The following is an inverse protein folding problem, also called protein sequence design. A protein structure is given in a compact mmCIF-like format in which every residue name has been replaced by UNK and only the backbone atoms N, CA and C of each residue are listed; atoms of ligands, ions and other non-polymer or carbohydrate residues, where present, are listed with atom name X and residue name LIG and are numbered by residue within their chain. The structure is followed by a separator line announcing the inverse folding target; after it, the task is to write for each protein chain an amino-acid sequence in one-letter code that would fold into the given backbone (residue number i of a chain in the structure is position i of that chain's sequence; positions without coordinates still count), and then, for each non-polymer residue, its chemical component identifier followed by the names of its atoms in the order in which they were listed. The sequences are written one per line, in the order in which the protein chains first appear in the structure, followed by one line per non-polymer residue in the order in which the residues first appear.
data_IF_954678752846
#
_entry.id   IF_954678752846
#
_cell.length_a   1.000
_cell.length_b   1.000
_cell.length_c   1.000
_cell.angle_alpha   90.00
_cell.angle_beta   90.00
_cell.angle_gamma   90.00
#
_symmetry.space_group_name_H-M   'P 1'
#
loop_
_entity.id
_entity.type
_entity.pdbx_description
1 polymer ?
#
# COMPACT_ATOMS: atom_id res chain seq x y z
N UNK A 1 14.41 -2.49 -17.67
CA UNK A 1 16.09 -2.42 -16.95
C UNK A 1 15.71 -2.50 -15.24
N UNK A 2 16.58 -3.34 -14.67
CA UNK A 2 16.44 -3.36 -13.21
C UNK A 2 17.93 -3.81 -12.11
N UNK A 3 17.58 -3.22 -10.94
CA UNK A 3 18.99 -3.26 -10.17
C UNK A 3 18.75 -3.28 -8.45
N UNK A 4 19.89 -2.52 -8.23
CA UNK A 4 19.25 -2.18 -6.58
C UNK A 4 20.26 -0.55 -6.90
N UNK A 5 19.04 0.49 -5.65
CA UNK A 5 19.51 1.66 -5.30
C UNK A 5 21.04 1.92 -4.93
N UNK A 6 21.54 1.26 -4.54
CA UNK A 6 23.11 0.91 -4.58
C UNK A 6 24.14 1.32 -5.44
N UNK A 7 23.91 0.76 -6.23
CA UNK A 7 24.10 0.50 -7.82
C UNK A 7 24.53 2.00 -8.59
N UNK A 8 23.08 2.42 -8.68
CA UNK A 8 22.53 3.38 -9.66
C UNK A 8 21.77 4.52 -9.08
N UNK A 9 21.53 5.50 -8.89
CA UNK A 9 20.32 6.55 -7.80
C UNK A 9 19.51 6.92 -9.08
N UNK A 10 18.15 7.00 -8.47
CA UNK A 10 16.95 7.33 -9.29
C UNK A 10 17.01 8.51 -9.99
N UNK A 11 17.71 9.47 -10.19
CA UNK A 11 18.50 10.32 -10.74
C UNK A 11 18.83 10.05 -11.85
N UNK A 12 20.10 8.87 -12.27
CA UNK A 12 20.39 8.55 -13.28
C UNK A 12 19.80 7.93 -13.82
N UNK A 13 18.81 6.99 -13.38
CA UNK A 13 17.55 6.15 -14.19
C UNK A 13 16.62 6.95 -14.47
N UNK A 14 16.13 7.91 -14.61
CA UNK A 14 15.39 9.13 -14.98
C UNK A 14 16.29 9.83 -16.22
N UNK A 15 17.28 9.68 -15.78
CA UNK A 15 17.97 10.62 -17.18
C UNK A 15 17.78 9.50 -18.29
N UNK A 16 18.70 8.15 -17.79
CA UNK A 16 18.36 7.43 -18.85
C UNK A 16 17.10 6.63 -19.52
N UNK A 17 16.18 6.96 -19.09
CA UNK A 17 14.87 6.69 -19.31
C UNK A 17 14.48 8.51 -20.18
N UNK A 18 15.14 9.20 -20.42
CA UNK A 18 14.94 10.51 -21.18
C UNK A 18 15.78 10.72 -22.16
N UNK A 19 17.36 10.14 -22.20
CA UNK A 19 17.91 10.19 -23.01
C UNK A 19 17.51 9.08 -24.46
N UNK A 20 17.52 8.38 -23.42
CA UNK A 20 16.76 6.92 -24.23
C UNK A 20 15.32 6.73 -24.97
N UNK A 21 14.28 8.04 -24.84
CA UNK A 21 13.22 8.32 -25.27
C UNK A 21 12.44 6.80 -24.70
N UNK A 22 12.20 6.40 -23.71
CA UNK A 22 11.51 5.38 -23.52
C UNK A 22 10.01 5.50 -22.87
N UNK A 23 9.57 4.34 -23.14
CA UNK A 23 7.91 4.02 -23.01
C UNK A 23 7.91 3.47 -22.02
N UNK A 24 6.87 3.18 -21.16
CA UNK A 24 6.81 2.03 -19.87
C UNK A 24 6.47 2.76 -18.29
N UNK A 25 7.25 1.73 -17.65
CA UNK A 25 6.94 2.47 -16.15
C UNK A 25 8.00 1.73 -15.31
N UNK A 26 8.45 2.64 -14.24
CA UNK A 26 8.83 2.24 -13.41
C UNK A 26 8.89 2.27 -12.19
N UNK A 27 8.79 1.22 -11.56
CA UNK A 27 8.42 0.71 -10.55
C UNK A 27 9.97 0.79 -9.12
N UNK A 28 9.64 1.33 -7.81
CA UNK A 28 10.37 1.47 -7.16
C UNK A 28 10.05 1.04 -5.71
N UNK A 29 10.69 0.40 -5.07
CA UNK A 29 10.81 -0.18 -4.20
C UNK A 29 11.74 0.21 -2.78
N UNK A 30 11.44 0.68 -1.81
CA UNK A 30 12.47 0.90 -0.61
C UNK A 30 12.63 -0.61 0.15
N UNK A 31 14.02 -0.26 1.02
CA UNK A 31 14.21 -1.19 2.04
C UNK A 31 14.13 -0.61 3.75
N UNK A 32 13.20 -0.53 4.31
CA UNK A 32 13.63 0.08 5.58
C UNK A 32 14.84 -0.92 6.44
N UNK A 33 15.41 0.49 6.94
CA UNK A 33 16.86 0.54 7.70
C UNK A 33 16.03 -0.26 9.31
N UNK A 34 15.50 -1.34 9.55
CA UNK A 34 15.55 -2.25 10.78
C UNK A 34 16.43 -3.47 11.07
N UNK A 35 17.80 -2.94 10.82
CA UNK A 35 18.52 -4.16 11.81
C UNK A 35 19.15 -3.35 12.68
N UNK A 36 18.23 -3.47 14.02
CA UNK A 36 18.77 -3.39 15.52
C UNK A 36 19.53 -5.05 15.82
N UNK A 37 20.93 -5.02 15.81
CA UNK A 37 20.85 -6.33 16.69
C UNK A 37 21.01 -5.96 17.79
N UNK A 38 19.74 -7.15 18.40
CA UNK A 38 19.58 -7.63 19.58
C UNK A 38 18.46 -8.85 19.40
N UNK A 39 19.03 -10.37 19.94
CA UNK A 39 18.57 -11.10 19.96
C UNK A 39 17.16 -11.35 21.22
N UNK A 40 15.96 -10.90 20.27
CA UNK A 40 15.06 -11.94 20.94
C UNK A 40 13.93 -11.80 20.12
N UNK A 41 13.64 -12.96 19.89
CA UNK A 41 11.97 -13.36 18.82
C UNK A 41 11.20 -12.83 17.76
N UNK A 42 10.93 -13.43 17.04
CA UNK A 42 10.29 -12.38 15.65
C UNK A 42 8.80 -12.58 16.35
N UNK A 43 8.52 -10.97 16.57
CA UNK A 43 7.20 -10.17 15.96
C UNK A 43 7.64 -9.59 15.21
N UNK A 44 7.10 -10.48 13.90
CA UNK A 44 6.96 -9.86 12.38
C UNK A 44 5.46 -9.16 12.06
N UNK A 45 5.02 -8.29 12.26
CA UNK A 45 4.36 -7.35 11.60
C UNK A 45 5.16 -6.60 10.73
N UNK A 46 5.66 -7.20 9.73
CA UNK A 46 6.21 -6.66 8.60
C UNK A 46 4.83 -5.17 7.74
N UNK A 47 5.23 -3.90 7.70
CA UNK A 47 4.63 -2.86 7.08
C UNK A 47 4.69 -3.16 5.26
N UNK A 48 4.39 -3.36 4.45
CA UNK A 48 4.57 -3.31 3.18
C UNK A 48 5.55 -2.14 3.03
N UNK A 49 6.57 -2.45 2.72
CA UNK A 49 7.47 -1.36 2.16
C UNK A 49 7.21 -0.77 1.36
N UNK A 50 7.69 0.81 1.57
CA UNK A 50 6.77 1.78 0.69
C UNK A 50 7.62 1.63 -1.17
N UNK A 51 6.48 1.88 -1.50
CA UNK A 51 6.79 2.10 -3.39
C UNK A 51 6.42 2.25 -4.32
N UNK A 52 6.57 3.30 -5.48
CA UNK A 52 6.00 3.79 -5.83
C UNK A 52 6.38 3.56 -7.53
N UNK A 53 5.47 4.06 -8.18
CA UNK A 53 5.12 4.26 -9.66
C UNK A 53 5.50 5.38 -10.24
N UNK A 54 6.18 4.94 -11.44
CA UNK A 54 6.50 6.04 -12.37
C UNK A 54 5.78 6.17 -13.80
N UNK A 55 5.19 7.01 -14.70
CA UNK A 55 4.77 6.21 -15.59
C UNK A 55 5.27 7.48 -16.90
N UNK A 56 5.84 6.57 -18.06
CA UNK A 56 6.51 7.57 -19.18
C UNK A 56 6.17 7.10 -20.32
N UNK A 57 6.09 8.33 -21.24
CA UNK A 57 6.00 8.03 -22.83
C UNK A 57 7.08 8.90 -23.80
N UNK A 58 7.36 8.70 -24.18
CA UNK A 58 8.76 9.15 -25.19
C UNK A 58 10.18 9.89 -24.33
N UNK A 59 10.35 9.58 -23.43
CA UNK A 59 10.96 9.73 -22.47
C UNK A 59 10.62 10.70 -21.29
N UNK A 60 9.36 11.23 -21.65
CA UNK A 60 8.25 12.10 -20.62
C UNK A 60 7.61 11.49 -19.74
N UNK A 61 7.69 12.07 -18.33
CA UNK A 61 7.00 11.47 -16.91
C UNK A 61 5.48 11.87 -17.74
N UNK A 62 4.56 10.94 -17.46
CA UNK A 62 3.04 11.38 -17.70
C UNK A 62 2.57 11.32 -15.97
N UNK A 63 2.57 10.76 -15.27
CA UNK A 63 1.94 10.30 -14.36
C UNK A 63 3.04 9.65 -12.75
N UNK A 64 3.09 9.91 -11.84
CA UNK A 64 3.75 8.95 -10.40
C UNK A 64 2.66 9.25 -9.50
N UNK A 65 3.13 7.86 -8.48
CA UNK A 65 2.24 7.65 -7.41
C UNK A 65 3.09 6.28 -6.55
N UNK A 66 2.51 6.67 -5.37
CA UNK A 66 2.73 5.65 -4.87
C UNK A 66 2.38 4.24 -4.54
N UNK A 67 2.53 3.14 -4.85
CA UNK A 67 1.82 2.34 -4.31
C UNK A 67 0.64 1.74 -3.44
N UNK A 68 0.48 2.52 -2.51
CA UNK A 68 -1.19 2.88 -1.62
C UNK A 68 -1.67 3.25 -2.79
N UNK A 69 -3.00 1.97 -2.28
CA UNK A 69 -4.37 2.41 -3.44
C UNK A 69 -5.21 2.90 -2.87
N UNK A 70 -4.63 3.67 -1.89
CA UNK A 70 -5.40 5.17 -1.30
C UNK A 70 -6.11 6.19 -2.22
N UNK A 71 -7.20 7.15 -2.74
CA UNK A 71 -7.24 8.17 -3.43
C UNK A 71 -7.03 9.08 -1.90
N UNK A 72 -6.59 8.99 -1.52
CA UNK A 72 -6.91 10.20 -0.03
C UNK A 72 -5.68 11.11 -0.50
N UNK A 73 -4.58 11.05 -1.23
CA UNK A 73 -3.70 12.26 -2.21
C UNK A 73 -4.90 12.99 -2.87
N UNK A 74 -5.44 12.06 -3.98
CA UNK A 74 -6.32 13.29 -4.82
C UNK A 74 -7.44 13.68 -4.21
N UNK A 75 -8.10 13.10 -3.26
CA UNK A 75 -9.21 13.88 -2.42
C UNK A 75 -8.84 15.09 -1.88
N UNK A 76 -7.22 15.03 -1.23
CA UNK A 76 -6.90 16.44 -0.72
C UNK A 76 -6.73 16.92 -2.07
N UNK A 77 -6.06 16.93 -3.08
CA UNK A 77 -6.02 18.14 -4.13
C UNK A 77 -7.41 19.00 -4.70
N UNK A 78 -8.74 17.48 -4.65
CA UNK A 78 -10.01 17.68 -5.19
C UNK A 78 -10.82 18.81 -3.92
N UNK A 79 -10.38 18.51 -2.83
CA UNK A 79 -11.05 19.74 -2.24
C UNK A 79 -10.69 20.98 -2.47
N UNK A 80 -10.00 21.49 -2.90
CA UNK A 80 -9.85 22.95 -3.63
C UNK A 80 -11.01 23.44 -4.49
N UNK A 81 -10.95 22.91 -5.34
CA UNK A 81 -12.22 22.53 -6.18
C UNK A 81 -13.73 22.21 -5.99
N UNK A 82 -13.63 21.94 -4.40
CA UNK A 82 -14.77 21.32 -3.63
C UNK A 82 -15.48 20.05 -4.58
N UNK A 83 -14.40 19.36 -4.97
CA UNK A 83 -14.79 18.06 -5.85
C UNK A 83 -14.52 16.92 -5.02
N UNK A 84 -14.09 16.80 -4.11
CA UNK A 84 -13.74 15.30 -3.24
C UNK A 84 -14.84 14.38 -2.68
N UNK A 85 -16.13 15.17 -2.76
CA UNK A 85 -17.25 14.39 -2.57
C UNK A 85 -17.81 13.78 -3.58
N UNK A 86 -17.54 13.97 -4.82
CA UNK A 86 -17.63 13.32 -6.15
C UNK A 86 -17.02 12.03 -6.27
N UNK A 87 -15.94 11.96 -6.00
CA UNK A 87 -15.07 10.78 -5.97
C UNK A 87 -15.88 9.70 -5.69
N UNK A 88 -16.75 9.15 -4.86
CA UNK A 88 -17.23 8.37 -4.16
C UNK A 88 -18.76 8.25 -5.36
N UNK A 89 -18.96 9.00 -5.94
CA UNK A 89 -20.33 8.72 -7.23
C UNK A 89 -19.74 8.55 -8.71
N UNK A 90 -18.35 8.60 -8.81
CA UNK A 90 -17.95 8.25 -10.62
C UNK A 90 -17.35 7.01 -10.07
N UNK A 91 -18.17 6.06 -11.11
CA UNK A 91 -17.62 5.15 -11.84
C UNK A 91 -16.72 5.09 -12.86
N UNK A 92 -15.15 4.80 -12.67
CA UNK A 92 -14.26 4.45 -13.19
C UNK A 92 -14.18 3.13 -13.94
N UNK A 93 -13.89 3.45 -15.23
CA UNK A 93 -13.76 2.05 -15.86
C UNK A 93 -12.59 1.39 -15.98
N UNK A 94 -12.79 0.10 -15.94
CA UNK A 94 -12.15 -1.20 -15.11
C UNK A 94 -10.89 -0.95 -15.38
N UNK A 95 -10.45 -0.44 -16.97
CA UNK A 95 -9.04 -0.47 -17.65
C UNK A 95 -8.18 0.85 -17.47
N UNK A 96 -8.53 1.79 -16.21
CA UNK A 96 -7.69 2.79 -15.64
C UNK A 96 -7.19 2.16 -14.69
N UNK A 97 -5.94 1.43 -15.32
CA UNK A 97 -4.53 0.82 -15.06
C UNK A 97 -4.80 0.27 -13.50
N UNK A 98 -4.09 -1.01 -12.70
CA UNK A 98 -4.18 -1.43 -12.05
C UNK A 98 -3.32 -0.95 -11.19
N UNK A 99 -1.85 -0.07 -11.48
CA UNK A 99 -0.81 0.80 -10.83
C UNK A 99 -1.40 2.17 -10.96
N UNK A 100 -2.32 2.62 -10.77
CA UNK A 100 -2.81 4.23 -11.23
C UNK A 100 -4.29 4.78 -10.94
N UNK A 101 -4.57 4.31 -10.01
CA UNK A 101 -6.18 4.39 -10.20
C UNK A 101 -6.70 5.99 -9.84
N UNK A 102 -5.60 6.84 -9.25
CA UNK A 102 -5.89 8.18 -9.41
C UNK A 102 -5.81 9.10 -10.32
N UNK A 103 -4.94 8.27 -11.43
CA UNK A 103 -5.21 8.93 -12.40
C UNK A 103 -6.28 8.28 -13.52
N UNK A 104 -6.88 7.63 -13.20
CA UNK A 104 -8.38 7.03 -13.71
C UNK A 104 -9.77 8.21 -13.79
N UNK A 105 -9.74 8.43 -11.69
CA UNK A 105 -10.30 9.44 -11.71
C UNK A 105 -10.12 10.61 -12.17
N UNK A 106 -9.03 11.29 -12.11
CA UNK A 106 -8.72 12.62 -12.96
C UNK A 106 -9.00 12.45 -14.43
N UNK A 107 -9.02 11.11 -15.00
CA UNK A 107 -9.65 11.32 -16.60
C UNK A 107 -11.17 11.49 -15.95
N UNK A 108 -11.79 10.57 -15.45
CA UNK A 108 -13.25 10.64 -15.47
C UNK A 108 -13.87 11.94 -15.15
N UNK A 109 -12.93 13.13 -13.89
CA UNK A 109 -13.25 14.29 -13.46
C UNK A 109 -13.02 15.38 -14.69
N UNK A 110 -12.32 14.86 -15.44
CA UNK A 110 -11.74 15.86 -16.86
C UNK A 110 -13.10 15.31 -18.18
N UNK A 111 -13.42 14.78 -18.09
CA UNK A 111 -14.31 14.09 -19.13
C UNK A 111 -15.83 14.58 -18.69
N UNK A 112 -15.98 14.42 -17.74
CA UNK A 112 -17.21 14.72 -16.92
C UNK A 112 -17.60 16.62 -16.46
N UNK A 113 -16.30 17.34 -17.00
CA UNK A 113 -16.24 18.68 -16.86
C UNK A 113 -16.26 19.15 -15.49
N UNK A 114 -15.93 18.28 -14.32
CA UNK A 114 -15.72 18.85 -12.83
C UNK A 114 -14.76 19.41 -12.92
N UNK A 115 -13.32 19.18 -13.82
CA UNK A 115 -12.25 19.76 -13.79
C UNK A 115 -11.86 19.87 -14.63
N UNK A 116 -11.42 21.26 -15.33
CA UNK A 116 -11.02 22.07 -16.46
C UNK A 116 -9.30 21.36 -17.15
N UNK A 117 -9.23 21.45 -18.30
CA UNK A 117 -7.79 20.84 -18.14
C UNK A 117 -6.65 21.20 -17.62
N UNK A 118 -6.29 22.49 -17.52
CA UNK A 118 -5.58 23.61 -16.83
C UNK A 118 -5.69 23.12 -15.04
N UNK A 119 -6.36 22.59 -14.69
CA UNK A 119 -6.53 22.37 -13.14
C UNK A 119 -6.47 20.59 -12.97
N UNK A 120 -6.76 19.61 -14.31
CA UNK A 120 -6.67 18.42 -14.39
C UNK A 120 -4.38 18.35 -14.73
N UNK A 121 -4.37 19.36 -15.22
CA UNK A 121 -2.60 19.20 -15.64
C UNK A 121 -2.00 19.99 -14.00
N UNK A 122 -2.98 20.55 -13.25
CA UNK A 122 -1.73 21.35 -12.42
C UNK A 122 -1.67 20.08 -11.06
N UNK A 123 -2.99 19.51 -10.70
CA UNK A 123 -2.85 18.47 -9.74
C UNK A 123 -1.86 17.07 -10.02
N UNK A 124 -1.96 16.48 -11.68
CA UNK A 124 -0.87 16.03 -11.75
C UNK A 124 0.25 15.83 -11.38
N UNK A 125 0.85 17.68 -12.04
CA UNK A 125 2.23 18.00 -12.71
C UNK A 125 2.34 18.12 -10.45
N UNK A 126 1.43 18.72 -9.89
CA UNK A 126 1.76 18.48 -7.94
C UNK A 126 2.19 16.84 -7.40
N UNK A 127 1.32 16.04 -7.78
CA UNK A 127 1.75 14.89 -7.23
C UNK A 127 2.86 14.33 -7.41
N UNK A 128 3.44 14.48 -9.53
CA UNK A 128 4.27 13.97 -9.67
C UNK A 128 5.26 14.30 -8.99
N UNK A 129 5.59 15.68 -8.33
CA UNK A 129 6.21 16.33 -8.14
C UNK A 129 6.77 16.16 -6.50
N UNK A 130 5.45 15.86 -5.87
CA UNK A 130 5.63 14.89 -4.46
C UNK A 130 6.48 13.48 -4.70
N UNK A 131 5.57 12.75 -5.63
CA UNK A 131 6.00 11.70 -5.72
C UNK A 131 7.68 11.64 -6.23
N UNK A 132 8.23 11.83 -6.88
CA UNK A 132 9.36 12.36 -7.04
C UNK A 132 10.14 13.36 -6.43
N UNK A 133 10.03 14.06 -5.25
CA UNK A 133 11.09 13.93 -4.13
C UNK A 133 10.91 13.14 -3.47
N UNK A 134 9.99 12.52 -3.13
CA UNK A 134 9.98 11.36 -1.78
C UNK A 134 11.20 10.21 -2.55
N UNK A 135 11.21 9.65 -4.02
CA UNK A 135 11.67 9.11 -4.52
C UNK A 135 13.48 9.41 -4.64
N UNK A 136 13.60 10.56 -5.34
CA UNK A 136 15.14 10.86 -5.19
C UNK A 136 15.24 11.00 -3.70
N UNK A 137 15.08 11.03 -2.70
CA UNK A 137 15.41 11.08 -1.37
C UNK A 137 15.59 9.58 -0.97
N UNK A 138 15.39 8.86 -1.70
CA UNK A 138 15.72 7.30 -1.50
C UNK A 138 17.00 6.88 -1.38
N UNK A 139 17.88 6.42 -0.10
CA UNK A 139 18.94 5.88 -0.60
C UNK A 139 19.27 4.17 -0.96
N UNK A 140 17.98 3.47 -0.40
CA UNK A 140 18.22 2.26 -0.35
C UNK A 140 16.95 1.99 -0.98
N UNK A 141 17.35 0.81 -1.93
CA UNK A 141 15.87 -0.13 -2.40
C UNK A 141 16.42 -0.87 -3.74
N UNK A 142 14.94 -1.58 -4.40
CA UNK A 142 15.28 -1.92 -6.01
C UNK A 142 14.49 -1.44 -6.40
N UNK A 143 14.62 -1.54 -8.62
CA UNK A 143 14.02 -0.89 -8.75
C UNK A 143 13.77 -1.44 -10.44
N UNK A 144 12.28 -1.23 -11.10
CA UNK A 144 12.63 -2.19 -12.37
C UNK A 144 11.78 -0.91 -13.81
N UNK A 145 12.23 -0.98 -14.39
CA UNK A 145 11.68 -0.34 -15.24
C UNK A 145 11.48 -1.39 -16.54
N UNK A 146 10.13 -1.75 -16.80
CA UNK A 146 9.54 -2.61 -17.64
C UNK A 146 8.58 -1.72 -18.91
N UNK A 147 8.89 -1.97 -20.33
CA UNK A 147 8.34 -1.74 -21.52
C UNK A 147 6.53 -1.98 -21.46
N UNK A 148 5.83 -0.85 -20.97
CA UNK A 148 4.82 -1.12 -21.22
C UNK A 148 4.22 -0.08 -21.91
N UNK A 149 2.73 -0.22 -22.30
CA UNK A 149 1.80 0.50 -23.02
C UNK A 149 1.93 2.26 -22.45
N UNK A 150 1.57 3.15 -22.74
CA UNK A 150 1.72 4.53 -22.18
C UNK A 150 0.14 4.67 -21.13
N UNK A 151 -0.27 5.38 -20.22
CA UNK A 151 -1.65 5.25 -19.70
C UNK A 151 -2.25 5.83 -20.62
N UNK A 152 -3.87 5.51 -20.71
CA UNK A 152 -4.72 5.99 -21.67
C UNK A 152 -5.67 6.39 -21.27
N UNK A 153 -6.32 7.27 -21.01
CA UNK A 153 -6.49 8.34 -22.12
C UNK A 153 -4.81 9.28 -21.31
N UNK A 154 -4.06 10.11 -22.41
CA UNK A 154 -2.51 10.91 -22.13
C UNK A 154 -3.36 11.87 -21.97
N UNK A 155 -3.47 12.70 -20.92
CA UNK A 155 -3.67 13.83 -20.08
C UNK A 155 -2.63 14.48 -20.34
N UNK A 156 -1.47 14.55 -19.69
CA UNK A 156 -0.49 15.71 -20.03
C UNK A 156 1.16 14.90 -19.95
N UNK A 157 2.36 15.50 -20.33
CA UNK A 157 3.67 15.01 -20.25
C UNK A 157 4.02 15.88 -19.20
N UNK A 158 5.17 15.41 -18.96
CA UNK A 158 6.44 16.63 -18.00
C UNK A 158 7.80 15.99 -18.79
N UNK A 159 8.64 17.26 -18.80
CA UNK A 159 10.18 16.51 -18.97
C UNK A 159 10.87 16.67 -17.83
N UNK A 160 11.71 15.37 -17.91
CA UNK A 160 12.38 14.43 -16.67
C UNK A 160 13.48 15.92 -16.48
N UNK A 161 14.51 16.37 -17.06
CA UNK A 161 15.33 17.15 -16.65
C UNK A 161 14.91 18.43 -16.13
N UNK A 162 13.85 19.10 -16.64
CA UNK A 162 13.18 20.36 -15.83
C UNK A 162 12.79 20.16 -14.66
N UNK A 163 11.95 19.08 -14.48
CA UNK A 163 11.17 18.48 -12.79
C UNK A 163 12.52 18.02 -12.03
N UNK A 164 13.50 17.38 -12.53
CA UNK A 164 14.62 17.44 -12.00
C UNK A 164 15.43 18.51 -11.03
N UNK A 165 15.78 19.59 -12.12
CA UNK A 165 16.65 20.64 -11.59
C UNK A 165 15.93 21.51 -10.51
N UNK A 166 14.21 21.21 -10.77
CA UNK A 166 13.35 22.06 -9.60
C UNK A 166 13.54 21.34 -8.13
N UNK A 167 13.13 19.89 -8.56
CA UNK A 167 12.93 19.09 -7.01
C UNK A 167 14.21 18.67 -6.49
N UNK A 168 15.58 18.67 -7.28
CA UNK A 168 16.95 18.54 -6.84
C UNK A 168 17.20 19.59 -5.59
N UNK A 169 17.02 20.74 -6.04
CA UNK A 169 17.10 22.50 -5.70
C UNK A 169 16.29 22.17 -3.90
N UNK A 170 15.18 21.71 -4.25
CA UNK A 170 14.15 21.64 -2.99
C UNK A 170 14.51 20.53 -1.74
N UNK A 171 15.09 19.59 -2.62
CA UNK A 171 15.18 18.17 -1.54
C UNK A 171 16.85 18.74 -1.13
N UNK A 172 17.78 19.87 -1.81
CA UNK A 172 19.28 20.42 -0.92
C UNK A 172 18.92 21.12 -0.32
N UNK A 173 17.74 21.96 0.17
CA UNK A 173 16.99 23.11 0.64
C UNK A 173 16.45 22.34 2.01
N UNK A 174 15.66 21.15 1.63
CA UNK A 174 14.94 20.44 3.09
C UNK A 174 16.22 19.68 4.02
N UNK A 175 17.01 19.07 3.59
CA UNK A 175 18.42 18.60 4.33
C UNK A 175 18.53 19.68 5.64
N UNK A 176 18.34 20.95 5.18
CA UNK A 176 19.03 22.09 5.99
C UNK A 176 17.68 21.83 7.48
N UNK A 177 16.73 21.13 7.31
CA UNK A 177 15.67 21.44 8.36
C UNK A 177 16.40 19.63 9.40
N UNK A 178 17.12 18.97 9.46
CA UNK A 178 17.61 17.55 9.65
C UNK A 178 18.12 17.69 11.21
N UNK A 179 18.01 17.26 12.18
CA UNK A 179 17.55 15.85 12.27
C UNK A 179 15.94 16.53 12.98
N UNK A 180 15.65 17.96 13.39
CA UNK A 180 14.37 17.94 13.63
C UNK A 180 13.08 17.68 12.62
N UNK A 181 13.36 17.79 11.21
CA UNK A 181 12.65 17.28 10.18
C UNK A 181 13.20 16.56 9.27
N UNK A 182 12.86 14.93 9.19
CA UNK A 182 13.76 13.94 8.89
C UNK A 182 12.40 13.38 7.20
N UNK A 183 10.94 13.78 7.94
CA UNK A 183 10.53 13.20 6.45
C UNK A 183 9.03 13.91 6.43
N UNK A 184 8.76 14.41 4.95
CA UNK A 184 7.36 15.32 4.64
C UNK A 184 6.33 15.06 5.27
N UNK A 185 5.95 13.13 5.69
CA UNK A 185 4.73 12.86 6.30
C UNK A 185 4.78 13.19 7.60
N UNK A 186 5.51 13.64 8.74
CA UNK A 186 5.65 13.69 10.19
C UNK A 186 4.40 14.91 10.05
N UNK A 187 3.94 14.81 11.57
CA UNK A 187 3.02 15.19 11.79
C UNK A 187 2.81 16.70 12.74
N UNK A 188 2.48 17.65 12.62
CA UNK A 188 2.92 18.97 13.43
C UNK A 188 2.03 18.93 14.83
N UNK A 189 2.27 18.74 16.22
CA UNK A 189 1.59 18.64 17.22
C UNK A 189 2.00 20.27 18.05
N UNK A 190 0.80 20.67 18.55
CA UNK A 190 1.34 21.83 19.69
C UNK A 190 1.31 21.47 21.21
N UNK A 191 3.33 21.79 21.24
CA UNK A 191 3.14 21.07 22.53
C UNK A 191 3.04 22.60 23.74
N UNK A 192 3.43 23.60 22.99
CA UNK A 192 2.96 25.06 23.99
C UNK A 192 1.85 25.88 23.48
N UNK A 193 0.89 26.05 23.65
CA UNK A 193 -0.30 26.71 22.79
C UNK A 193 -0.06 28.51 23.06
N UNK A 194 0.23 28.71 24.48
CA UNK A 194 0.72 29.58 24.76
C UNK A 194 1.66 30.40 24.77
N UNK A 195 2.91 29.76 24.16
CA UNK A 195 3.79 30.62 23.53
C UNK A 195 3.61 30.72 22.07
N UNK A 196 3.32 29.63 21.24
CA UNK A 196 2.53 29.83 20.10
C UNK A 196 1.89 30.88 19.35
N UNK A 197 0.75 31.04 20.14
CA UNK A 197 -0.58 32.10 20.33
C UNK A 197 0.57 33.27 20.72
N UNK A 198 1.37 33.34 21.32
CA UNK A 198 2.07 35.14 21.41
C UNK A 198 3.11 34.93 20.15
N UNK A 199 3.87 34.32 19.49
CA UNK A 199 4.37 34.19 18.22
C UNK A 199 3.75 34.64 17.38
N UNK A 200 2.72 34.38 17.13
CA UNK A 200 1.87 34.69 16.03
C UNK A 200 0.54 35.05 15.75
N UNK A 201 0.22 35.90 14.75
CA UNK A 201 -0.90 36.64 14.72
C UNK A 201 -2.49 35.38 14.71
N UNK A 202 -3.74 36.10 15.01
CA UNK A 202 -4.66 35.17 15.72
C UNK A 202 -4.81 34.42 14.89
N UNK A 203 -5.17 34.90 13.11
CA UNK A 203 -5.68 34.15 12.31
C UNK A 203 -4.29 33.08 11.46
N UNK A 204 -3.03 33.47 11.43
CA UNK A 204 -2.03 31.87 11.34
C UNK A 204 -2.19 31.31 13.00
N UNK A 205 -2.24 31.19 14.33
CA UNK A 205 -2.69 30.68 14.98
C UNK A 205 -3.85 29.53 15.11
N UNK A 206 -4.80 30.09 14.61
CA UNK A 206 -6.21 29.65 14.45
C UNK A 206 -5.41 28.82 13.11
N UNK A 207 -5.75 28.45 11.76
CA UNK A 207 -4.65 27.93 10.97
C UNK A 207 -3.84 26.73 11.75
N UNK A 208 -2.66 27.08 12.26
CA UNK A 208 -1.72 26.36 12.33
C UNK A 208 -2.52 24.94 13.59
N UNK A 209 -3.33 25.68 14.26
CA UNK A 209 -3.81 24.86 15.25
C UNK A 209 -4.67 23.68 14.90
N UNK A 210 -5.88 24.73 13.73
CA UNK A 210 -6.43 23.13 13.19
C UNK A 210 -5.48 22.38 12.17
N UNK A 211 -4.43 22.33 11.91
CA UNK A 211 -3.41 21.58 11.55
C UNK A 211 -2.47 20.65 12.13
N UNK A 212 -1.96 21.10 13.39
CA UNK A 212 -1.40 20.68 14.02
C UNK A 212 -2.14 19.79 15.24
N UNK A 213 -2.56 18.54 14.60
CA UNK A 213 -3.29 17.73 15.64
C UNK A 213 -2.85 16.11 15.67
N UNK A 214 -1.70 16.36 15.54
CA UNK A 214 -0.52 15.24 15.22
C UNK A 214 -1.48 13.59 14.02
N UNK A 215 -1.86 14.07 13.47
CA UNK A 215 -3.19 13.08 12.65
C UNK A 215 -2.51 14.31 10.30
N UNK A 216 -2.95 15.01 10.23
CA UNK A 216 -2.32 15.78 9.74
C UNK A 216 -0.61 16.02 8.80
N UNK A 217 -0.69 15.41 8.01
CA UNK A 217 1.24 15.40 7.86
C UNK A 217 1.93 16.66 7.24
N UNK A 218 2.90 17.26 7.01
CA UNK A 218 3.22 18.43 6.51
C UNK A 218 3.13 18.58 4.91
N UNK A 219 2.92 16.82 4.19
CA UNK A 219 2.58 17.39 3.42
C UNK A 219 1.59 16.82 2.90
N UNK A 220 0.29 16.82 3.78
CA UNK A 220 -1.44 17.58 3.04
C UNK A 220 -1.33 18.65 3.58
N UNK A 221 -0.60 19.35 5.01
CA UNK A 221 -0.72 20.43 4.68
C UNK A 221 -0.87 21.12 3.44
N UNK A 222 0.96 20.64 3.34
CA UNK A 222 1.08 21.74 2.07
C UNK A 222 -0.10 21.64 0.83
N UNK A 223 -0.82 20.56 0.52
CA UNK A 223 -2.04 20.27 -0.47
C UNK A 223 -3.14 21.05 -0.23
N UNK A 224 -3.41 21.23 0.96
CA UNK A 224 -4.56 21.84 1.45
C UNK A 224 -4.61 23.66 1.74
N UNK A 225 -3.01 23.85 1.69
CA UNK A 225 -2.44 25.42 1.66
C UNK A 225 -1.98 25.41 0.22
N UNK A 226 -2.13 24.82 -1.05
CA UNK A 226 -1.47 25.07 -2.23
C UNK A 226 -0.10 25.59 -2.24
N UNK A 227 0.65 24.74 -1.08
CA UNK A 227 2.02 25.42 -1.43
C UNK A 227 2.93 24.22 -1.30
N UNK A 228 4.13 24.35 -1.66
CA UNK A 228 5.12 23.16 -1.96
C UNK A 228 5.77 23.20 -0.30
N UNK A 229 5.76 21.72 -0.03
CA UNK A 229 6.19 21.28 1.57
C UNK A 229 7.37 21.98 1.97
N UNK A 230 8.52 22.20 1.14
CA UNK A 230 9.36 23.21 1.66
C UNK A 230 9.03 24.26 2.10
N UNK A 231 7.84 25.63 1.63
CA UNK A 231 7.30 26.18 2.51
C UNK A 231 6.80 26.49 3.93
N UNK A 232 5.73 25.10 3.91
CA UNK A 232 5.33 24.71 4.94
C UNK A 232 6.45 24.36 6.06
N UNK A 233 7.44 23.31 5.77
CA UNK A 233 8.59 23.32 6.57
C UNK A 233 9.32 24.66 7.22
N UNK A 234 10.01 25.62 6.41
CA UNK A 234 10.18 26.91 6.66
C UNK A 234 9.22 27.70 7.80
N UNK A 235 8.09 27.49 7.58
CA UNK A 235 7.13 28.05 8.37
C UNK A 235 6.91 27.75 9.14
N UNK A 236 6.94 26.27 9.52
CA UNK A 236 7.13 25.68 11.10
C UNK A 236 8.40 25.22 11.72
N UNK A 237 9.78 25.33 11.39
CA UNK A 237 10.96 24.92 11.87
C UNK A 237 10.73 26.14 12.88
N UNK A 238 10.99 27.20 12.55
CA UNK A 238 11.22 27.60 14.19
C UNK A 238 10.65 27.35 15.15
N UNK A 239 9.69 27.12 15.25
CA UNK A 239 8.80 26.50 16.49
C UNK A 239 9.13 24.86 17.08
N UNK A 240 9.84 24.23 15.26
CA UNK A 240 9.52 22.71 16.21
C UNK A 240 11.45 23.38 16.62
N UNK A 241 12.48 24.14 16.48
CA UNK A 241 13.97 24.25 16.98
C UNK A 241 13.37 24.74 18.30
N UNK A 242 12.55 25.25 19.06
CA UNK A 242 12.10 26.38 20.25
C UNK A 242 11.47 24.88 20.95
N UNK A 243 10.81 23.98 20.42
CA UNK A 243 9.87 22.95 21.19
C UNK A 243 8.74 23.29 21.18
N UNK A 244 7.96 24.70 20.25
CA UNK A 244 6.69 24.59 20.57
C UNK A 244 5.84 23.16 19.81
N UNK A 245 6.69 23.35 19.02
CA UNK A 245 5.80 22.48 18.00
C UNK A 245 6.49 21.32 17.81
N UNK A 246 5.78 20.05 18.07
CA UNK A 246 6.67 18.79 17.95
C UNK A 246 6.50 18.05 16.63
N UNK A 247 6.98 17.18 16.17
CA UNK A 247 6.84 16.44 14.75
C UNK A 247 6.71 15.20 15.10
N UNK A 248 5.90 14.20 14.84
CA UNK A 248 5.59 12.96 15.34
C UNK A 248 5.23 12.54 13.78
N UNK A 249 6.07 10.79 13.31
CA UNK A 249 5.75 10.14 12.76
C UNK A 249 4.17 9.70 12.66
N UNK A 250 3.37 9.52 12.00
CA UNK A 250 2.74 8.97 11.63
C UNK A 250 2.00 7.33 12.41
N UNK A 251 3.93 6.24 12.76
CA UNK A 251 3.64 5.32 13.14
C UNK A 251 4.09 5.06 14.35
N UNK A 252 4.42 6.07 14.73
CA UNK A 252 4.55 5.99 16.64
C UNK A 252 3.49 6.17 17.38
N UNK A 253 1.97 6.44 17.23
CA UNK A 253 1.19 6.58 17.69
C UNK A 253 -0.42 6.22 17.39
N UNK A 254 -0.91 4.52 17.46
CA UNK A 254 -1.98 3.75 18.14
C UNK A 254 -1.96 2.60 19.06
N UNK A 255 -0.42 2.64 19.26
CA UNK A 255 -0.92 1.44 20.89
C UNK A 255 -1.10 2.39 21.73
N UNK A 256 -2.52 2.57 21.91
CA UNK A 256 -3.21 2.83 22.86
C UNK A 256 -3.79 1.49 23.06
N UNK A 257 -3.01 1.44 24.20
CA UNK A 257 -3.55 -0.05 25.37
C UNK A 257 -4.83 0.30 25.71
N UNK A 258 -5.87 0.08 25.17
CA UNK A 258 -6.99 -0.32 25.24
C UNK A 258 -6.92 -1.37 26.08
N UNK A 259 -7.03 -1.53 27.45
CA UNK A 259 -7.26 -2.43 28.72
C UNK A 259 -7.90 -3.88 27.58
N UNK A 260 -7.56 -4.79 27.24
CA UNK A 260 -8.60 -5.73 26.57
C UNK A 260 -9.54 -6.16 27.36
N UNK A 261 -10.64 -5.92 27.14
CA UNK A 261 -12.41 -6.06 27.80
C UNK A 261 -11.81 -7.62 27.28
N UNK A 262 -12.30 -8.41 28.54
CA UNK A 262 -12.15 -9.92 28.56
C UNK A 262 -13.16 -10.56 27.43
N UNK A 263 -12.52 -10.06 26.12
CA UNK A 263 -13.51 -11.07 24.80
C UNK A 263 -13.56 -12.51 25.42
N UNK A 264 -14.94 -13.08 25.66
CA UNK A 264 -15.31 -14.32 25.72
C UNK A 264 -14.89 -14.81 24.25
N UNK A 265 -13.79 -15.25 23.75
CA UNK A 265 -13.83 -15.86 22.50
C UNK A 265 -14.63 -17.20 22.32
N UNK A 266 -15.85 -16.97 21.57
CA UNK A 266 -16.45 -18.38 21.18
C UNK A 266 -15.39 -18.70 20.24
N UNK A 267 -15.22 -20.02 20.72
CA UNK A 267 -14.09 -21.14 19.62
C UNK A 267 -15.15 -20.89 18.26
N UNK A 268 -14.73 -20.20 17.54
CA UNK A 268 -15.11 -20.44 16.00
C UNK A 268 -14.06 -20.93 15.20
N UNK A 269 -14.13 -22.10 14.44
CA UNK A 269 -13.68 -22.57 13.35
C UNK A 269 -12.95 -21.64 12.21
N UNK A 270 -11.74 -21.62 11.98
CA UNK A 270 -11.63 -20.87 10.91
C UNK A 270 -11.74 -21.70 9.69
N UNK A 271 -12.00 -20.63 8.51
CA UNK A 271 -11.95 -21.50 7.32
C UNK A 271 -11.31 -20.53 6.70
N UNK A 272 -10.62 -22.14 5.81
CA UNK A 272 -9.62 -21.89 4.49
C UNK A 272 -10.19 -21.93 3.42
N UNK A 273 -10.01 -20.88 2.16
CA UNK A 273 -10.56 -21.99 0.60
C UNK A 273 -8.92 -21.60 0.07
N UNK A 274 -8.87 -22.86 -0.64
CA UNK A 274 -7.57 -22.51 -1.79
C UNK A 274 -8.30 -22.77 -2.70
N UNK A 275 -8.06 -22.40 -3.90
CA UNK A 275 -8.04 -22.29 -5.57
C UNK A 275 -6.83 -22.73 -6.14
N UNK A 276 -6.91 -23.55 -7.02
CA UNK A 276 -5.76 -24.33 -7.60
C UNK A 276 -6.25 -25.33 -8.19
N UNK A 277 -5.94 -25.29 -9.33
CA UNK A 277 -5.91 -26.63 -10.47
C UNK A 277 -5.23 -27.69 -10.28
N UNK A 278 -4.19 -27.82 -9.85
CA UNK A 278 -3.39 -28.86 -9.02
C UNK A 278 -4.02 -29.68 -7.90
N UNK A 279 -4.73 -31.19 -8.71
CA UNK A 279 -5.06 -32.19 -7.30
C UNK A 279 -3.70 -32.43 -6.16
N UNK A 280 -2.83 -32.55 -6.25
CA UNK A 280 -1.78 -32.85 -5.54
C UNK A 280 -1.96 -31.62 -4.64
N UNK A 281 -1.55 -30.35 -4.97
CA UNK A 281 -1.50 -29.46 -3.81
C UNK A 281 -2.72 -28.71 -3.12
N UNK A 282 -4.19 -29.42 -3.82
CA UNK A 282 -5.14 -28.88 -3.03
C UNK A 282 -5.06 -29.87 -1.73
N UNK A 283 -5.08 -31.46 -2.16
CA UNK A 283 -5.16 -32.22 -1.26
C UNK A 283 -3.97 -32.34 -0.22
N UNK A 284 -2.71 -32.06 -0.37
CA UNK A 284 -1.88 -31.55 0.41
C UNK A 284 -2.51 -30.04 1.62
N UNK A 285 -2.95 -29.02 0.74
CA UNK A 285 -2.88 -27.99 1.44
C UNK A 285 -4.45 -28.50 2.05
N UNK A 286 -5.65 -29.51 2.05
CA UNK A 286 -6.51 -29.33 2.94
C UNK A 286 -6.45 -30.42 4.31
N UNK A 287 -5.52 -31.31 3.72
CA UNK A 287 -4.46 -32.24 4.24
C UNK A 287 -3.74 -31.47 5.82
N UNK A 288 -2.89 -30.64 5.56
CA UNK A 288 -2.43 -30.18 6.42
C UNK A 288 -3.08 -29.02 7.55
N UNK A 289 -4.04 -28.10 6.95
CA UNK A 289 -4.61 -27.19 7.64
C UNK A 289 -5.88 -27.69 8.13
N UNK A 290 -6.56 -28.99 7.55
CA UNK A 290 -7.50 -30.12 8.13
C UNK A 290 -6.80 -30.65 9.63
N UNK A 291 -5.70 -30.89 9.57
CA UNK A 291 -5.37 -31.95 10.64
C UNK A 291 -4.80 -30.78 11.81
N UNK A 292 -4.68 -29.59 11.14
CA UNK A 292 -3.92 -28.36 12.16
C UNK A 292 -5.06 -27.49 12.97
N UNK A 293 -6.73 -28.16 12.96
CA UNK A 293 -7.35 -27.42 13.25
C UNK A 293 -8.08 -26.10 12.23
N UNK A 294 -7.56 -25.96 11.34
CA UNK A 294 -8.48 -25.35 10.52
C UNK A 294 -9.32 -26.27 9.69
N UNK A 295 -10.66 -25.44 9.36
CA UNK A 295 -11.70 -25.96 7.98
C UNK A 295 -11.06 -25.79 7.02
N UNK A 296 -10.69 -26.54 5.74
CA UNK A 296 -10.16 -26.03 4.82
C UNK A 296 -11.17 -26.86 3.58
N UNK A 297 -11.65 -25.86 2.56
CA UNK A 297 -12.12 -26.35 1.30
C UNK A 297 -11.14 -26.06 -0.14
N UNK A 298 -11.01 -26.50 -1.20
CA UNK A 298 -10.34 -26.59 -1.84
C UNK A 298 -11.28 -26.62 -3.31
N UNK A 299 -11.01 -25.75 -4.50
CA UNK A 299 -11.92 -25.40 -5.78
C UNK A 299 -10.90 -25.62 -6.83
N UNK A 300 -11.44 -26.31 -7.70
CA UNK A 300 -10.17 -26.59 -8.71
C UNK A 300 -11.08 -25.71 -10.22
N UNK A 301 -11.88 -25.42 -10.15
CA UNK A 301 -12.26 -24.03 -11.20
C UNK A 301 -11.94 -22.72 -10.74
N UNK A 302 -11.11 -22.00 -11.47
CA UNK A 302 -11.05 -20.69 -11.04
C UNK A 302 -12.59 -19.89 -11.56
N UNK A 303 -13.07 -20.64 -12.68
CA UNK A 303 -14.25 -19.85 -12.75
C UNK A 303 -15.52 -20.01 -12.20
N UNK A 304 -15.23 -21.15 -11.24
CA UNK A 304 -16.81 -21.17 -10.22
C UNK A 304 -16.08 -20.86 -9.12
N UNK A 305 -15.13 -20.69 -9.01
CA UNK A 305 -14.24 -20.29 -7.61
C UNK A 305 -14.72 -19.21 -6.81
N UNK A 306 -15.03 -18.30 -7.71
CA UNK A 306 -15.63 -16.96 -7.42
C UNK A 306 -17.25 -16.89 -6.65
N UNK A 307 -17.77 -17.35 -7.48
CA UNK A 307 -19.26 -18.35 -6.62
C UNK A 307 -19.52 -18.73 -5.45
N UNK A 308 -18.37 -19.65 -5.29
CA UNK A 308 -18.08 -20.63 -3.90
C UNK A 308 -17.54 -19.81 -3.16
N UNK A 309 -16.21 -18.70 -3.03
CA UNK A 309 -16.05 -18.02 -2.18
C UNK A 309 -16.73 -17.02 -1.32
N UNK A 310 -18.36 -16.50 -2.05
CA UNK A 310 -19.04 -15.85 -1.54
C UNK A 310 -19.64 -16.73 -0.68
N UNK A 311 -20.34 -17.06 -1.39
CA UNK A 311 -21.11 -18.40 -0.34
C UNK A 311 -20.33 -19.02 1.35
N UNK A 312 -19.36 -19.23 1.10
CA UNK A 312 -18.41 -20.03 1.87
C UNK A 312 -18.20 -18.92 2.89
N UNK A 313 -17.26 -17.85 2.62
CA UNK A 313 -17.08 -16.70 3.35
C UNK A 313 -15.91 -16.86 3.80
N UNK A 314 -14.73 -17.55 3.49
CA UNK A 314 -13.63 -17.78 4.71
C UNK A 314 -12.67 -16.94 4.85
N UNK A 315 -12.20 -17.12 6.24
CA UNK A 315 -11.39 -16.52 6.84
C UNK A 315 -9.94 -16.03 6.14
N UNK A 316 -9.75 -16.97 5.15
CA UNK A 316 -8.43 -16.79 4.04
C UNK A 316 -8.61 -17.73 3.11
N UNK A 317 -7.92 -17.18 1.80
CA UNK A 317 -7.83 -17.60 0.73
C UNK A 317 -6.18 -17.94 0.58
N UNK A 318 -6.04 -19.00 -0.13
CA UNK A 318 -4.80 -19.51 -0.54
C UNK A 318 -5.45 -19.47 -2.42
N UNK A 319 -4.47 -18.74 -3.49
CA UNK A 319 -5.03 -18.89 -4.27
C UNK A 319 -4.05 -18.88 -5.60
N UNK A 320 -3.86 -20.03 -6.45
CA UNK A 320 -2.68 -20.36 -7.63
C UNK A 320 -2.80 -19.40 -8.23
N UNK A 321 -1.16 -18.66 -8.81
CA UNK A 321 -1.21 -17.88 -9.82
C UNK A 321 -1.60 -18.16 -11.50
N UNK A 322 -0.72 -19.86 -11.46
CA UNK A 322 -0.90 -19.98 -12.94
C UNK A 322 -2.09 -21.20 -13.39
N UNK A 323 -3.22 -20.97 -13.29
CA UNK A 323 -4.77 -21.52 -13.63
C UNK A 323 -5.10 -20.94 -15.02
N UNK A 324 -5.55 -22.01 -16.03
CA UNK A 324 -5.52 -22.04 -16.69
C UNK A 324 -7.20 -21.04 -16.96
N UNK A 325 -7.62 -20.62 -17.98
CA UNK A 325 -9.10 -19.78 -18.35
C UNK A 325 -9.38 -18.55 -17.54
N UNK A 326 -8.62 -17.89 -16.23
CA UNK A 326 -8.61 -17.13 -15.63
C UNK A 326 -7.62 -16.92 -14.41
N UNK A 327 -6.45 -16.42 -14.00
CA UNK A 327 -5.59 -16.27 -13.67
C UNK A 327 -5.80 -16.39 -12.01
N UNK A 328 -4.62 -16.52 -10.81
CA UNK A 328 -4.99 -15.78 -9.93
C UNK A 328 -4.89 -14.50 -9.16
N UNK A 329 -4.18 -13.75 -10.02
CA UNK A 329 -4.21 -11.86 -10.42
C UNK A 329 -5.20 -11.70 -10.16
N UNK A 330 -6.32 -11.93 -11.64
CA UNK A 330 -7.63 -11.76 -11.86
C UNK A 330 -8.04 -12.20 -11.23
N UNK A 331 -8.40 -13.36 -10.16
CA UNK A 331 -9.38 -13.60 -9.28
C UNK A 331 -8.89 -12.95 -8.09
N UNK A 332 -7.94 -12.24 -7.72
CA UNK A 332 -7.31 -11.63 -6.59
C UNK A 332 -8.16 -10.45 -6.64
N UNK A 333 -7.77 -9.82 -7.85
CA UNK A 333 -8.20 -7.82 -8.04
C UNK A 333 -10.05 -8.26 -7.70
N UNK A 334 -10.75 -8.80 -8.44
CA UNK A 334 -12.08 -8.98 -8.45
C UNK A 334 -12.48 -9.24 -7.15
N UNK A 335 -11.92 -10.26 -5.87
CA UNK A 335 -11.98 -10.59 -4.88
C UNK A 335 -11.86 -8.86 -3.86
N UNK A 336 -10.88 -8.23 -3.86
CA UNK A 336 -10.26 -7.20 -3.61
C UNK A 336 -10.98 -6.05 -3.82
N UNK A 337 -12.19 -5.67 -5.10
CA UNK A 337 -13.19 -5.08 -5.48
C UNK A 337 -14.44 -5.11 -4.60
N UNK A 338 -14.80 -6.63 -4.18
CA UNK A 338 -15.44 -6.45 -3.27
C UNK A 338 -15.71 -6.22 -1.73
N UNK A 339 -16.64 -5.29 -1.43
CA UNK A 339 -16.41 -5.36 0.08
C UNK A 339 -16.80 -6.02 1.27
N UNK A 340 -17.11 -7.51 0.81
CA UNK A 340 -17.06 -8.57 1.61
C UNK A 340 -15.43 -8.91 1.78
N UNK A 341 -14.77 -8.94 0.75
CA UNK A 341 -13.51 -9.73 0.66
C UNK A 341 -12.39 -8.51 0.66
N UNK A 342 -12.80 -7.42 0.64
CA UNK A 342 -11.52 -6.25 0.66
C UNK A 342 -10.42 -6.85 1.71
N UNK A 343 -10.87 -6.93 2.46
CA UNK A 343 -10.04 -7.51 4.06
C UNK A 343 -9.74 -8.47 4.32
N UNK A 344 -10.32 -9.25 3.32
CA UNK A 344 -9.71 -10.91 3.96
C UNK A 344 -8.25 -11.27 3.55
N UNK A 345 -8.08 -11.98 4.37
CA UNK A 345 -6.13 -12.57 3.60
C UNK A 345 -6.13 -13.23 2.12
N UNK A 346 -5.21 -12.62 1.46
CA UNK A 346 -5.37 -13.50 -0.14
C UNK A 346 -4.06 -13.76 -0.34
N UNK A 347 -3.56 -15.26 0.12
CA UNK A 347 -1.63 -15.80 -0.35
C UNK A 347 -1.98 -16.31 -1.51
N UNK A 348 -1.07 -16.29 -2.58
CA UNK A 348 -0.94 -16.59 -3.82
C UNK A 348 0.07 -17.35 -3.76
N UNK A 349 -0.11 -18.55 -4.81
CA UNK A 349 0.68 -19.53 -4.68
C UNK A 349 1.66 -19.74 -6.06
N UNK A 350 2.89 -19.45 -5.61
CA UNK A 350 3.57 -19.40 -7.39
C UNK A 350 4.64 -20.69 -7.55
N UNK A 351 4.71 -20.53 -8.89
CA UNK A 351 5.63 -22.22 -9.21
C UNK A 351 7.11 -21.48 -9.71
N UNK A 352 6.83 -20.02 -9.76
CA UNK A 352 8.31 -19.08 -10.70
C UNK A 352 8.30 -17.89 -9.91
N UNK A 353 9.67 -18.41 -9.34
CA UNK A 353 10.79 -17.51 -8.68
C UNK A 353 10.52 -16.00 -9.75
N UNK A 354 9.58 -15.09 -9.95
CA UNK A 354 10.03 -14.21 -11.30
C UNK A 354 9.69 -13.04 -10.12
N UNK A 355 10.75 -12.33 -10.27
CA UNK A 355 10.24 -10.60 -9.62
C UNK A 355 9.11 -10.32 -10.42
N UNK A 356 8.48 -10.26 -11.30
CA UNK A 356 7.61 -9.75 -12.12
C UNK A 356 6.40 -10.46 -11.47
N UNK A 357 6.00 -11.09 -10.79
CA UNK A 357 5.04 -12.16 -10.49
C UNK A 357 5.05 -11.52 -9.20
N UNK A 358 6.32 -11.39 -8.58
CA UNK A 358 5.67 -10.44 -6.98
C UNK A 358 5.73 -9.10 -6.98
N UNK A 359 5.55 -8.40 -8.12
CA UNK A 359 4.92 -7.14 -8.17
C UNK A 359 3.95 -6.79 -8.95
N UNK A 360 3.89 -7.92 -9.53
CA UNK A 360 2.19 -8.36 -10.15
C UNK A 360 1.04 -8.57 -8.88
N UNK A 361 1.35 -9.41 -8.11
CA UNK A 361 0.73 -10.28 -6.81
C UNK A 361 0.26 -8.88 -6.00
N UNK A 362 1.53 -8.17 -5.47
CA UNK A 362 0.96 -6.92 -4.63
C UNK A 362 0.06 -5.94 -5.32
N UNK A 363 0.02 -5.53 -6.75
CA UNK A 363 -0.55 -4.86 -7.28
C UNK A 363 -2.13 -5.39 -7.63
N UNK A 364 -2.03 -6.08 -7.59
CA UNK A 364 -3.71 -7.11 -7.53
C UNK A 364 -4.50 -7.11 -5.67
N UNK A 365 -3.18 -6.15 -4.93
CA UNK A 365 -3.70 -6.67 -3.08
C UNK A 365 -3.68 -7.79 -2.44
N UNK A 366 -2.57 -9.12 -3.42
CA UNK A 366 -2.25 -9.95 -2.73
C UNK A 366 -1.61 -9.62 -1.38
N UNK A 367 -1.88 -10.73 -0.36
CA UNK A 367 -1.54 -10.62 0.91
C UNK A 367 -0.24 -10.82 1.49
N UNK A 368 0.08 -12.33 0.99
CA UNK A 368 1.31 -12.76 0.56
C UNK A 368 1.04 -13.39 -0.38
N UNK A 369 2.63 -14.27 -0.56
CA UNK A 369 3.26 -15.29 -1.81
C UNK A 369 3.41 -16.41 -0.55
N UNK A 370 3.13 -17.42 -1.14
CA UNK A 370 4.08 -18.78 -1.17
C UNK A 370 4.72 -19.32 -2.16
N UNK A 371 5.77 -19.88 -2.09
CA UNK A 371 6.31 -20.22 -3.63
C UNK A 371 6.50 -21.93 -3.20
N UNK A 372 5.62 -22.74 -4.69
CA UNK A 372 6.00 -24.42 -4.41
C UNK A 372 7.27 -24.47 -5.27
N UNK A 373 7.60 -25.72 -4.58
CA UNK A 373 6.54 -26.30 -3.75
C UNK A 373 7.21 -25.27 -1.88
N UNK A 374 6.24 -25.91 -1.62
CA UNK A 374 6.17 -25.26 -0.57
C UNK A 374 6.31 -26.50 1.21
N UNK A 375 6.63 -26.40 1.74
CA UNK A 375 6.05 -26.86 3.64
C UNK A 375 5.26 -27.29 4.33
N UNK A 376 4.96 -27.81 5.28
CA UNK A 376 3.77 -28.06 6.16
C UNK A 376 3.68 -26.46 6.98
N UNK A 377 5.49 -26.46 7.36
CA UNK A 377 5.69 -25.69 8.47
C UNK A 377 5.66 -24.00 8.19
N UNK A 378 6.06 -24.24 6.52
CA UNK A 378 5.70 -23.10 5.68
C UNK A 378 4.41 -22.43 5.69
N UNK A 379 3.36 -23.06 5.33
CA UNK A 379 2.11 -22.81 5.05
C UNK A 379 1.35 -22.50 6.49
N UNK A 380 1.66 -23.31 7.39
CA UNK A 380 0.80 -23.32 9.13
C UNK A 380 1.44 -21.91 9.29
N UNK A 381 2.60 -21.38 9.41
CA UNK A 381 3.20 -19.99 10.13
C UNK A 381 2.32 -19.00 9.10
N UNK A 382 1.96 -19.22 8.01
CA UNK A 382 1.64 -17.85 7.13
C UNK A 382 0.24 -18.01 7.32
N UNK A 383 -0.53 -18.96 7.47
CA UNK A 383 -1.88 -19.22 8.19
C UNK A 383 -2.24 -18.51 9.25
N UNK A 384 -1.55 -19.15 10.49
CA UNK A 384 -1.66 -18.74 12.00
C UNK A 384 -0.97 -17.31 12.00
N UNK A 385 -0.29 -16.76 11.06
CA UNK A 385 0.22 -14.82 11.10
C UNK A 385 -1.13 -14.42 10.50
N UNK A 386 -1.94 -14.87 9.98
CA UNK A 386 -2.61 -14.01 9.27
C UNK A 386 -4.53 -14.47 9.71
N UNK A 387 -4.69 -15.68 10.38
CA UNK A 387 -6.06 -15.79 11.15
C UNK A 387 -6.30 -16.63 11.92
N UNK A 388 -4.87 -16.91 13.02
CA UNK A 388 -4.35 -17.15 14.33
C UNK A 388 -4.31 -18.60 14.28
N UNK A 389 -3.91 -19.48 15.32
CA UNK A 389 -3.93 -20.69 15.30
C UNK A 389 -5.02 -21.75 15.27
N UNK A 390 -5.20 -22.78 14.58
CA UNK A 390 -6.06 -23.64 14.17
C UNK A 390 -6.19 -24.12 15.78
N UNK A 391 -7.91 -24.29 16.12
CA UNK A 391 -8.75 -24.92 17.32
C UNK A 391 -8.65 -26.65 17.32
N UNK A 392 -7.45 -26.87 17.94
CA UNK A 392 -7.44 -28.44 17.75
C UNK A 392 -8.70 -29.47 18.29
N UNK A 393 -9.40 -29.53 17.42
CA UNK A 393 -10.49 -30.59 17.65
C UNK A 393 -10.22 -31.91 18.53
N UNK A 394 -9.75 -32.47 19.46
CA UNK A 394 -9.61 -33.31 19.87
C UNK A 394 -10.80 -34.10 19.80
N UNK A 395 -10.41 -34.92 18.73
CA UNK A 395 -11.25 -36.30 18.41
C UNK A 395 -10.59 -37.38 19.35
N UNK A 396 -11.05 -37.42 20.52
CA UNK A 396 -11.60 -38.05 21.95
C UNK A 396 -13.07 -37.76 22.35
N UNK A 397 -13.87 -38.73 22.15
CA UNK A 397 -14.03 -39.94 22.21
C UNK A 397 -15.20 -40.65 21.97
N UNK A 398 -15.47 -41.77 21.72
CA UNK A 398 -16.29 -42.56 21.85
C UNK A 398 -15.81 -44.41 21.46
N UNK A 399 -14.99 -44.46 22.88
CA UNK A 399 -15.07 -46.17 23.14
C UNK A 399 -15.10 -46.50 24.97
N UNK A 400 -15.86 -45.68 25.18
CA UNK A 400 -16.54 -46.23 26.20
C UNK A 400 -17.93 -46.00 26.72
N UNK A 401 -18.57 -46.57 25.88
CA UNK A 401 -19.98 -47.12 26.02
C UNK A 401 -20.67 -48.41 25.83
N UNK A 402 -19.48 -49.73 26.58
CA UNK A 402 -19.83 -51.15 26.18
C UNK A 402 -19.57 -51.56 27.57
N UNK A 403 -19.24 -50.88 28.67
CA UNK A 403 -19.29 -51.70 30.15
C UNK A 403 -20.05 -50.83 30.97
N UNK A 404 -21.30 -50.98 30.77
CA UNK A 404 -21.93 -50.77 31.96
C UNK A 404 -23.40 -51.13 31.79
N UNK A 405 -23.98 -52.35 30.82
CA UNK A 405 -25.53 -53.07 30.84
C UNK A 405 -24.97 -54.34 30.85
N UNK A 406 -24.87 -55.47 31.26
CA UNK A 406 -25.24 -56.87 31.74
C UNK A 406 -24.53 -57.01 33.14
N UNK A 407 -25.13 -56.81 34.38
CA UNK A 407 -25.31 -57.88 35.65
C UNK A 407 -27.06 -57.64 34.64
#
# INVERSE_FOLDING_TARGET
MQGNLSEIDIRSILQLIELGQRTGELFVESYSSSVNNNVAEPQHHFPTEPSWFVFFLNGQIIYATQSAGSLSRLRDYLRRYKADQEIDNIKVPSFASVHAPEYGYLWAFLEKGILTPAQGRGIIHNMVRETLFNLLSLRRGSFIFDLSPALTPQLTTFEISSLLATIMKQIQEWNQFSPYIHSTEQCPVIADPAQLQKALQPHIYNRLKNWSDGQTSMQQIARYLNRDVLTVAKAIYPFVQKGIVQLIDQSSETSTIKKPKPLQRETKIQKVVCIDDDVIIREKVELILNQNGYKATSLSDPLKALGEVFLMKPDLILCDIAMPELDGYEICAMLRNSTAFRQTPIIMLTGIEGFIDRVKARIVGATHYLTKPFGESELLMLVEQYIGPGIAINYQVDKTFSKLQNT
#
